data_IF_981674073710
#
_entry.id   IF_981674073710
#
_cell.length_a   1.000
_cell.length_b   1.000
_cell.length_c   1.000
_cell.angle_alpha   90.00
_cell.angle_beta   90.00
_cell.angle_gamma   90.00
#
_symmetry.space_group_name_H-M   'P 1'
#
loop_
_entity.id
_entity.type
_entity.pdbx_description
1 polymer ?
#
# COMPACT_ATOMS: atom_id res chain seq x y z
N UNK A 1 19.27 10.69 -29.64
CA UNK A 1 19.19 9.11 -28.79
C UNK A 1 18.49 10.03 -27.33
N UNK A 2 17.89 10.77 -27.47
CA UNK A 2 17.41 11.77 -25.94
C UNK A 2 15.89 11.17 -26.00
N UNK A 3 15.38 11.35 -27.14
CA UNK A 3 13.49 10.66 -27.05
C UNK A 3 13.15 9.51 -26.16
N UNK A 4 13.95 8.57 -26.18
CA UNK A 4 13.38 7.15 -26.03
C UNK A 4 13.60 6.92 -24.34
N UNK A 5 14.56 8.09 -23.45
CA UNK A 5 15.32 8.45 -22.36
C UNK A 5 14.02 8.27 -21.80
N UNK A 6 13.15 9.32 -22.25
CA UNK A 6 11.93 10.19 -21.32
C UNK A 6 11.08 9.57 -21.26
N UNK A 7 10.79 8.68 -22.35
CA UNK A 7 9.60 7.80 -22.38
C UNK A 7 9.84 6.60 -21.59
N UNK A 8 10.89 6.18 -21.24
CA UNK A 8 11.20 4.90 -20.67
C UNK A 8 11.16 5.44 -18.88
N UNK A 9 11.79 6.55 -18.55
CA UNK A 9 11.98 6.81 -17.31
C UNK A 9 10.28 7.42 -16.83
N UNK A 10 9.25 7.72 -17.95
CA UNK A 10 7.91 7.66 -17.40
C UNK A 10 7.35 6.22 -17.44
N UNK A 11 7.15 5.58 -17.91
CA UNK A 11 6.64 4.04 -17.98
C UNK A 11 7.39 3.42 -16.52
N UNK A 12 8.45 3.63 -16.70
CA UNK A 12 9.19 3.12 -15.23
C UNK A 12 8.84 3.99 -14.02
N UNK A 13 8.25 5.37 -13.95
CA UNK A 13 7.73 5.38 -13.08
C UNK A 13 6.18 4.93 -12.46
N UNK A 14 5.61 5.05 -13.45
CA UNK A 14 4.00 4.40 -13.62
C UNK A 14 4.14 3.06 -13.48
N UNK A 15 5.45 1.98 -13.74
CA UNK A 15 5.54 0.67 -13.11
C UNK A 15 5.64 0.63 -11.13
N UNK A 16 6.78 1.79 -11.45
CA UNK A 16 7.02 1.49 -9.86
C UNK A 16 5.87 1.66 -9.02
N UNK A 17 5.21 3.01 -9.38
CA UNK A 17 3.80 3.82 -8.75
C UNK A 17 3.22 2.26 -8.57
N UNK A 18 2.41 1.97 -9.55
CA UNK A 18 1.67 0.56 -9.18
C UNK A 18 2.14 -0.56 -8.41
N UNK A 19 3.10 -0.83 -8.71
CA UNK A 19 4.10 -1.53 -7.62
C UNK A 19 4.07 -1.32 -6.24
N UNK A 20 3.95 0.34 -5.82
CA UNK A 20 4.27 0.31 -4.35
C UNK A 20 2.26 0.96 -4.09
N UNK A 21 1.75 1.09 -4.68
CA UNK A 21 0.12 1.15 -4.59
C UNK A 21 -0.40 -0.34 -4.42
N UNK A 22 0.11 -1.70 -5.52
CA UNK A 22 0.03 -2.82 -5.11
C UNK A 22 0.64 -3.27 -3.71
N UNK A 23 1.66 -3.40 -3.40
CA UNK A 23 2.60 -3.58 -2.06
C UNK A 23 1.77 -2.67 -1.09
N UNK A 24 1.32 -1.31 -0.99
CA UNK A 24 0.35 -0.94 0.75
C UNK A 24 -1.02 -1.46 0.59
N UNK A 25 -1.74 -1.54 -0.83
CA UNK A 25 -2.90 -2.51 -0.22
C UNK A 25 -2.70 -3.86 -0.11
N UNK A 26 -1.74 -4.67 -0.37
CA UNK A 26 -1.19 -5.87 0.31
C UNK A 26 -0.78 -5.58 1.55
N UNK A 27 -0.35 -5.34 2.16
CA UNK A 27 -0.31 -4.57 3.41
C UNK A 27 -1.15 -4.63 4.42
N UNK A 28 -2.20 -3.32 3.86
CA UNK A 28 -3.31 -3.11 5.01
C UNK A 28 -4.11 -4.39 4.84
N UNK A 29 -4.35 -4.77 3.45
CA UNK A 29 -5.60 -5.88 3.06
C UNK A 29 -4.80 -7.26 4.29
N UNK A 30 -3.72 -7.40 3.98
CA UNK A 30 -3.51 -8.73 5.57
C UNK A 30 -3.24 -8.54 6.42
N UNK A 31 -3.35 -7.04 6.84
CA UNK A 31 -3.89 -6.72 8.13
C UNK A 31 -5.24 -6.63 8.34
N UNK A 32 -6.47 -6.75 7.46
CA UNK A 32 -7.90 -6.71 7.26
C UNK A 32 -7.85 -8.29 7.31
N UNK A 33 -7.57 -8.89 6.65
CA UNK A 33 -7.67 -10.47 6.22
C UNK A 33 -7.23 -11.32 7.68
N UNK A 34 -6.28 -10.65 8.52
CA UNK A 34 -6.21 -11.39 9.87
C UNK A 34 -7.41 -11.18 10.88
N UNK A 35 -8.38 -10.03 10.68
CA UNK A 35 -9.18 -9.36 11.74
C UNK A 35 -10.31 -10.05 11.29
N UNK A 36 -10.85 -10.25 9.42
CA UNK A 36 -12.35 -10.31 9.43
C UNK A 36 -12.25 -12.28 8.95
N UNK A 37 -11.01 -12.47 8.70
CA UNK A 37 -11.05 -13.76 8.00
C UNK A 37 -10.38 -14.96 9.09
N UNK A 38 -9.02 -14.52 9.51
CA UNK A 38 -8.47 -15.03 10.37
C UNK A 38 -9.04 -15.08 12.18
N UNK A 39 -9.97 -14.04 12.15
CA UNK A 39 -10.46 -14.15 13.67
C UNK A 39 -9.76 -13.29 14.51
N UNK A 40 -8.01 -12.98 14.41
CA UNK A 40 -7.93 -12.08 15.38
C UNK A 40 -8.25 -11.18 15.88
N UNK A 41 -8.68 -10.76 16.95
CA UNK A 41 -9.26 -9.81 17.44
C UNK A 41 -8.52 -8.51 17.34
N UNK A 42 -8.48 -7.33 17.48
CA UNK A 42 -7.66 -6.42 17.15
C UNK A 42 -7.73 -5.75 18.75
N UNK A 43 -6.55 -4.98 18.99
CA UNK A 43 -6.43 -4.48 20.65
C UNK A 43 -7.18 -3.17 20.02
N UNK A 44 -7.27 -2.73 21.60
CA UNK A 44 -8.14 -1.01 21.61
C UNK A 44 -7.62 0.08 20.91
N UNK A 45 -5.96 -0.11 21.25
CA UNK A 45 -5.11 0.89 21.17
C UNK A 45 -4.56 0.93 19.76
N UNK A 46 -4.61 -0.09 19.15
CA UNK A 46 -4.64 -0.25 17.41
C UNK A 46 -5.69 0.49 16.91
N UNK A 47 -7.20 0.47 17.55
CA UNK A 47 -8.04 1.13 16.37
C UNK A 47 -7.36 2.62 16.80
N UNK A 48 -7.45 2.22 18.02
CA UNK A 48 -7.21 4.54 17.96
C UNK A 48 -6.67 4.94 17.45
N UNK A 49 -5.42 4.47 17.26
CA UNK A 49 -4.01 4.99 16.34
C UNK A 49 -4.06 4.72 15.02
N UNK A 50 -5.09 4.08 14.24
CA UNK A 50 -5.68 4.20 12.83
C UNK A 50 -5.98 5.46 12.43
N UNK A 51 -6.51 6.34 13.90
CA UNK A 51 -7.26 7.49 13.33
C UNK A 51 -6.23 8.13 13.35
N UNK A 52 -5.26 9.36 12.67
CA UNK A 52 -4.66 10.16 13.57
C UNK A 52 -5.23 11.23 14.05
N UNK A 53 -4.48 11.60 15.42
CA UNK A 53 -5.28 12.62 16.13
C UNK A 53 -4.73 14.06 15.64
N UNK A 54 -5.14 15.14 15.70
CA UNK A 54 -4.54 16.23 15.23
C UNK A 54 -3.40 16.81 15.52
#
# INVERSE_FOLDING_TARGET
MTATMNADTGRQRTRAALFLAVAMAATVGSALAFQYIGGYIPCHLCLEQRTPYY
#
